data_IF_480309124829
#
_entry.id   IF_480309124829
#
_cell.length_a   1.000
_cell.length_b   1.000
_cell.length_c   1.000
_cell.angle_alpha   90.00
_cell.angle_beta   90.00
_cell.angle_gamma   90.00
#
_symmetry.space_group_name_H-M   'P 1'
#
loop_
_entity.id
_entity.type
_entity.pdbx_description
1 polymer ?
#
# COMPACT_ATOMS: atom_id res chain seq x y z
N UNK A 1 -25.61 -56.82 -4.53
CA UNK A 1 -26.37 -56.83 -3.16
C UNK A 1 -25.16 -55.15 -2.95
N UNK A 2 -25.88 -54.55 -2.09
CA UNK A 2 -26.03 -52.60 -1.70
C UNK A 2 -26.09 -51.74 -3.37
N UNK A 3 -26.66 -51.12 -3.21
CA UNK A 3 -26.55 -49.98 -3.53
C UNK A 3 -26.43 -48.23 -2.75
N UNK A 4 -26.80 -47.34 -2.77
CA UNK A 4 -26.64 -45.96 -2.53
C UNK A 4 -25.35 -45.51 -2.02
N UNK A 5 -25.10 -43.98 -2.62
CA UNK A 5 -25.96 -43.26 -3.02
C UNK A 5 -24.63 -42.03 -4.08
N UNK A 6 -25.19 -41.42 -4.85
CA UNK A 6 -24.96 -39.96 -5.63
C UNK A 6 -24.53 -39.07 -4.47
N UNK A 7 -23.74 -38.02 -4.53
CA UNK A 7 -23.79 -36.32 -4.12
C UNK A 7 -22.78 -36.40 -5.58
N UNK A 8 -23.09 -34.70 -5.90
CA UNK A 8 -22.39 -33.84 -6.73
C UNK A 8 -21.14 -33.65 -5.88
N UNK A 9 -19.77 -33.05 -6.92
CA UNK A 9 -19.19 -32.08 -6.32
C UNK A 9 -18.14 -32.27 -7.19
N UNK A 10 -17.77 -31.39 -8.30
CA UNK A 10 -16.71 -30.50 -8.81
C UNK A 10 -15.35 -30.25 -8.57
N UNK A 11 -14.57 -30.74 -8.11
CA UNK A 11 -13.67 -29.25 -7.76
C UNK A 11 -12.17 -29.77 -8.19
N UNK A 12 -11.40 -29.24 -9.14
CA UNK A 12 -10.25 -28.99 -9.69
C UNK A 12 -9.37 -28.87 -8.53
N UNK A 13 -8.26 -29.04 -7.83
CA UNK A 13 -7.35 -28.39 -6.68
C UNK A 13 -6.25 -28.09 -8.27
N UNK A 14 -6.95 -26.87 -8.33
CA UNK A 14 -5.75 -25.82 -8.85
C UNK A 14 -5.31 -25.27 -7.95
N UNK A 15 -3.83 -25.22 -7.40
CA UNK A 15 -2.96 -24.48 -5.81
C UNK A 15 -3.07 -23.17 -6.64
N UNK A 16 -4.50 -22.25 -6.75
CA UNK A 16 -4.37 -21.12 -6.67
C UNK A 16 -3.49 -20.90 -5.23
N UNK A 17 -2.39 -20.48 -5.18
CA UNK A 17 -2.25 -19.52 -3.62
C UNK A 17 -2.44 -18.12 -3.84
N UNK A 18 -4.03 -18.43 -2.89
CA UNK A 18 -4.64 -17.17 -2.45
C UNK A 18 -4.17 -17.18 -1.23
N UNK A 19 -3.38 -16.04 -1.37
CA UNK A 19 -3.37 -15.21 -0.16
C UNK A 19 -4.33 -15.06 0.30
N UNK A 20 -5.20 -15.51 1.35
CA UNK A 20 -6.66 -14.74 1.87
C UNK A 20 -6.17 -13.77 2.37
N UNK A 21 -7.22 -12.82 2.13
CA UNK A 21 -7.50 -11.80 3.52
C UNK A 21 -7.51 -12.19 4.56
N UNK A 22 -7.36 -13.37 5.01
CA UNK A 22 -7.79 -14.05 6.24
C UNK A 22 -6.14 -13.93 7.26
N UNK A 23 -4.84 -13.99 5.96
CA UNK A 23 -3.38 -13.98 6.76
C UNK A 23 -3.50 -12.18 6.83
N UNK A 24 -3.96 -11.26 6.19
CA UNK A 24 -3.91 -9.64 6.78
C UNK A 24 -4.47 -9.60 8.21
N UNK A 25 -5.58 -10.56 8.01
CA UNK A 25 -6.48 -10.27 9.70
C UNK A 25 -5.75 -10.89 10.82
N UNK A 26 -4.71 -11.73 10.49
CA UNK A 26 -3.99 -12.16 11.71
C UNK A 26 -2.66 -11.62 12.60
N UNK A 27 -2.71 -9.95 11.72
CA UNK A 27 -2.03 -8.80 12.33
C UNK A 27 -2.62 -8.12 13.55
N UNK A 28 -4.03 -7.92 13.53
CA UNK A 28 -4.94 -7.47 14.68
C UNK A 28 -4.69 -7.71 16.32
N UNK A 29 -3.40 -8.53 16.34
CA UNK A 29 -3.38 -8.09 17.70
C UNK A 29 -1.51 -7.69 18.01
N UNK A 30 -0.60 -7.36 17.05
CA UNK A 30 0.83 -6.58 17.13
C UNK A 30 0.88 -5.29 17.26
N UNK A 31 1.02 -4.71 17.70
CA UNK A 31 1.21 -2.96 17.50
C UNK A 31 1.85 -2.94 16.18
N UNK A 32 1.29 -1.88 15.27
CA UNK A 32 1.94 -1.56 13.86
C UNK A 32 3.03 -0.92 14.42
N UNK A 33 4.45 -1.52 13.90
CA UNK A 33 5.58 -0.98 13.53
C UNK A 33 6.08 0.17 13.10
N UNK A 34 6.96 1.54 13.96
CA UNK A 34 7.46 2.84 12.73
C UNK A 34 7.57 2.34 11.16
N UNK A 35 8.63 0.89 11.38
CA UNK A 35 9.33 0.85 10.21
C UNK A 35 8.23 0.22 9.38
N UNK A 36 7.07 -0.31 9.70
CA UNK A 36 6.03 -1.08 8.44
C UNK A 36 5.11 -0.29 8.54
N UNK A 37 4.88 0.81 8.96
CA UNK A 37 3.99 2.15 8.95
C UNK A 37 4.33 2.78 8.27
N UNK A 38 5.96 3.60 7.98
CA UNK A 38 6.40 3.92 7.06
C UNK A 38 6.46 3.41 6.10
N UNK A 39 6.70 1.83 5.60
CA UNK A 39 6.96 1.29 4.25
C UNK A 39 5.43 1.09 3.44
N UNK A 40 4.32 1.31 4.25
CA UNK A 40 2.59 1.16 3.66
C UNK A 40 2.68 2.52 3.30
N UNK A 41 3.31 3.52 3.28
CA UNK A 41 3.09 5.15 3.19
C UNK A 41 2.63 5.52 1.92
N UNK A 42 3.72 4.55 0.42
CA UNK A 42 3.24 4.70 -0.93
C UNK A 42 1.81 4.44 -1.18
N UNK A 43 1.54 3.62 -0.91
CA UNK A 43 -0.13 2.99 -0.81
C UNK A 43 -0.66 3.94 -0.06
N UNK A 44 -0.69 4.14 1.00
CA UNK A 44 -1.63 5.33 1.75
C UNK A 44 -1.52 6.46 1.48
N UNK A 45 -0.52 7.14 0.79
CA UNK A 45 -0.64 8.11 0.00
C UNK A 45 -1.29 8.38 -1.38
N UNK A 46 -1.61 7.02 -2.02
CA UNK A 46 -1.95 6.69 -3.56
C UNK A 46 -3.41 6.53 -3.39
N UNK A 47 -3.99 6.14 -1.91
CA UNK A 47 -5.48 6.41 -1.90
C UNK A 47 -6.52 7.68 -1.69
N UNK A 48 -6.30 8.71 -1.02
CA UNK A 48 -6.55 9.98 -0.83
C UNK A 48 -6.65 10.57 -2.53
N UNK A 49 -5.49 10.16 -3.46
CA UNK A 49 -5.09 10.41 -4.56
C UNK A 49 -6.27 9.78 -5.75
N UNK A 50 -6.44 8.25 -5.45
CA UNK A 50 -7.22 7.97 -6.40
C UNK A 50 -8.74 7.84 -6.33
N UNK A 51 -8.77 8.22 -4.60
CA UNK A 51 -9.99 8.80 -4.36
C UNK A 51 -10.43 10.58 -5.30
N UNK A 52 -9.38 11.71 -4.81
CA UNK A 52 -9.97 12.85 -5.94
C UNK A 52 -10.09 12.59 -6.76
N UNK A 53 -8.93 11.75 -7.76
CA UNK A 53 -9.37 11.25 -9.50
C UNK A 53 -10.20 10.84 -9.69
N UNK A 54 -10.74 9.63 -8.88
CA UNK A 54 -12.58 8.80 -9.18
C UNK A 54 -13.39 9.64 -8.90
N UNK A 55 -13.46 10.87 -8.19
CA UNK A 55 -14.38 12.00 -7.98
C UNK A 55 -14.35 12.87 -9.56
N UNK A 56 -13.07 13.15 -9.73
CA UNK A 56 -13.00 14.47 -10.70
C UNK A 56 -12.98 14.07 -12.39
N UNK A 57 -12.36 12.74 -12.38
CA UNK A 57 -12.79 11.92 -13.61
C UNK A 57 -13.49 10.48 -13.51
N UNK A 58 -14.55 10.37 -13.02
CA UNK A 58 -15.36 9.04 -13.09
C UNK A 58 -14.57 7.97 -13.88
N UNK A 59 -14.47 8.43 -15.09
CA UNK A 59 -14.23 7.47 -16.41
C UNK A 59 -12.85 6.65 -15.78
N UNK A 60 -11.89 7.35 -14.98
CA UNK A 60 -10.82 6.46 -14.80
C UNK A 60 -10.76 5.63 -13.22
N UNK A 61 -12.08 5.49 -12.68
CA UNK A 61 -12.09 4.93 -11.78
C UNK A 61 -11.68 3.62 -11.44
N UNK A 62 -12.75 2.79 -12.50
CA UNK A 62 -12.68 1.42 -12.17
C UNK A 62 -10.69 1.10 -12.88
N UNK A 63 -10.26 1.44 -13.72
CA UNK A 63 -8.96 1.75 -14.47
C UNK A 63 -8.14 1.94 -12.51
N UNK A 64 -8.07 2.96 -12.07
CA UNK A 64 -8.06 3.43 -11.16
C UNK A 64 -7.51 2.16 -9.91
N UNK A 65 -8.72 1.50 -9.41
CA UNK A 65 -8.90 0.93 -8.41
C UNK A 65 -8.34 -0.20 -9.37
N UNK A 66 -8.57 -0.97 -10.27
CA UNK A 66 -8.11 -2.30 -10.70
C UNK A 66 -6.12 -1.95 -10.48
N UNK A 67 -5.50 -1.25 -11.17
CA UNK A 67 -4.20 -0.73 -10.74
C UNK A 67 -3.76 -0.74 -9.61
N UNK A 68 -4.85 0.14 -8.75
CA UNK A 68 -4.11 0.07 -7.43
C UNK A 68 -3.68 -1.24 -6.83
N UNK A 69 -4.54 -2.18 -6.67
CA UNK A 69 -4.22 -3.89 -6.51
C UNK A 69 -3.13 -4.29 -7.00
N UNK A 70 -2.55 -4.38 -8.39
CA UNK A 70 -1.54 -4.71 -8.67
C UNK A 70 -0.24 -4.36 -8.43
N UNK A 71 -0.30 -2.57 -8.20
CA UNK A 71 0.53 -1.79 -7.22
C UNK A 71 0.71 -2.08 -5.73
N UNK A 72 -0.05 -2.81 -4.37
CA UNK A 72 0.18 -2.92 -3.66
C UNK A 72 0.84 -4.19 -3.79
N UNK A 73 0.54 -5.22 -4.34
CA UNK A 73 1.21 -6.59 -4.88
C UNK A 73 3.02 -6.42 -4.71
N UNK A 74 3.10 -5.51 -5.67
CA UNK A 74 4.52 -4.70 -6.03
C UNK A 74 5.22 -3.82 -5.42
N UNK A 75 4.16 -2.97 -4.41
CA UNK A 75 4.89 -2.29 -3.26
C UNK A 75 5.32 -3.57 -2.31
N UNK A 76 4.59 -4.76 -1.77
CA UNK A 76 4.58 -5.77 -0.91
C UNK A 76 6.42 -5.92 -1.09
N UNK A 77 6.44 -6.36 -2.45
CA UNK A 77 7.84 -7.39 -2.74
C UNK A 77 9.17 -6.23 -2.81
N UNK A 78 8.63 -4.64 -2.86
CA UNK A 78 9.72 -3.54 -3.36
C UNK A 78 9.96 -3.30 -1.75
N UNK A 79 9.33 -3.37 -0.94
CA UNK A 79 9.28 -3.56 0.41
C UNK A 79 10.56 -4.25 1.23
N UNK A 80 11.01 -5.62 0.73
CA UNK A 80 11.74 -6.87 0.67
C UNK A 80 12.82 -6.25 1.45
N UNK A 81 13.57 -5.30 0.70
CA UNK A 81 15.08 -5.50 0.73
C UNK A 81 14.92 -3.90 1.70
N UNK A 82 14.03 -3.26 1.82
CA UNK A 82 14.13 -2.39 2.89
C UNK A 82 14.03 -2.92 4.20
N UNK A 83 12.85 -4.02 4.69
CA UNK A 83 12.51 -4.60 5.72
C UNK A 83 13.56 -5.50 6.61
N UNK A 84 14.55 -6.05 5.31
CA UNK A 84 15.54 -7.06 5.87
C UNK A 84 16.47 -6.09 6.55
N UNK A 85 16.61 -4.48 6.10
CA UNK A 85 17.59 -3.85 6.81
C UNK A 85 17.20 -3.20 7.94
N UNK A 86 15.77 -2.81 8.47
CA UNK A 86 14.78 -2.54 9.13
C UNK A 86 15.20 -3.36 10.57
N UNK A 87 15.06 -4.78 10.36
CA UNK A 87 14.74 -5.69 11.28
C UNK A 87 15.81 -5.44 12.57
N UNK A 88 17.13 -5.00 12.24
CA UNK A 88 17.96 -5.01 13.60
C UNK A 88 17.80 -3.58 14.00
N UNK A 89 16.86 -2.67 13.06
CA UNK A 89 16.90 -1.25 13.98
C UNK A 89 15.66 -1.13 15.04
N UNK A 90 15.78 -0.95 16.39
CA UNK A 90 15.20 -0.38 17.47
C UNK A 90 14.04 0.29 17.37
N UNK A 91 14.36 1.24 16.76
CA UNK A 91 13.79 2.70 16.34
C UNK A 91 12.58 1.88 15.57
N UNK A 92 13.03 1.04 14.22
CA UNK A 92 11.82 1.05 13.39
C UNK A 92 10.98 -0.29 14.04
N UNK A 93 11.13 -1.10 14.99
CA UNK A 93 10.80 -2.22 15.24
C UNK A 93 9.67 -1.81 16.64
N UNK A 94 10.23 -0.49 16.98
CA UNK A 94 9.25 0.09 18.13
C UNK A 94 7.49 0.36 17.45
N UNK A 95 6.28 0.20 18.58
CA UNK A 95 5.10 0.94 18.24
C UNK A 95 5.26 1.73 17.89
N UNK A 96 4.32 2.43 16.65
CA UNK A 96 4.27 3.35 15.92
C UNK A 96 3.25 4.23 16.58
N UNK A 97 3.73 5.43 17.45
CA UNK A 97 3.06 5.89 18.62
C UNK A 97 2.27 7.19 17.72
N UNK A 98 1.16 7.68 18.31
CA UNK A 98 0.24 8.28 17.92
C UNK A 98 0.47 9.99 17.76
N UNK A 99 1.33 10.16 18.19
CA UNK A 99 2.19 11.71 17.83
C UNK A 99 2.88 11.77 16.47
N UNK A 100 3.57 10.10 16.56
CA UNK A 100 4.14 10.35 14.37
C UNK A 100 2.96 9.86 13.72
N UNK A 101 2.15 8.88 13.75
CA UNK A 101 0.85 9.19 13.06
C UNK A 101 0.21 10.56 12.87
N UNK A 102 0.04 11.68 13.60
CA UNK A 102 -0.45 12.97 13.46
C UNK A 102 0.44 13.93 12.34
N UNK A 103 2.04 13.83 12.78
CA UNK A 103 2.90 13.97 12.25
C UNK A 103 3.31 13.95 10.97
N UNK A 104 2.71 12.52 10.72
CA UNK A 104 3.25 11.80 9.11
C UNK A 104 1.67 12.25 8.23
N UNK A 105 1.18 12.36 8.84
CA UNK A 105 -0.97 12.43 8.34
C UNK A 105 -1.06 13.83 8.08
N UNK A 106 -0.30 14.95 8.82
CA UNK A 106 0.17 16.57 8.71
C UNK A 106 1.04 16.54 7.58
N UNK A 107 2.04 15.57 7.61
CA UNK A 107 3.15 15.78 6.17
C UNK A 107 2.58 14.96 4.83
N UNK A 108 1.53 14.42 5.00
CA UNK A 108 0.78 13.97 3.49
C UNK A 108 -0.44 15.24 2.75
N UNK A 109 -1.14 15.24 4.54
CA UNK A 109 -2.34 16.52 4.01
C UNK A 109 -1.60 17.63 3.56
N UNK A 110 -0.38 18.00 3.77
CA UNK A 110 -0.06 18.92 3.06
C UNK A 110 0.35 18.44 1.13
N UNK A 111 0.88 17.56 1.04
CA UNK A 111 1.05 16.86 -0.59
C UNK A 111 0.33 17.14 -0.90
N UNK A 112 -0.75 16.23 -0.35
CA UNK A 112 -2.55 15.95 -1.24
C UNK A 112 -3.16 17.29 -1.28
N UNK A 113 -2.80 18.26 -0.94
CA UNK A 113 -3.61 20.10 -0.80
C UNK A 113 -2.88 20.35 -1.76
N UNK A 114 -1.58 20.10 -2.49
CA UNK A 114 -1.06 20.49 -3.15
C UNK A 114 -1.11 19.90 -4.70
N UNK A 115 -1.44 18.87 -4.53
CA UNK A 115 -1.71 17.80 -5.46
C UNK A 115 -3.01 18.36 -6.19
N UNK A 116 -4.67 18.40 -5.53
CA UNK A 116 -5.71 19.24 -5.45
C UNK A 116 -5.82 20.42 -6.34
N UNK A 117 -4.19 20.57 -6.61
CA UNK A 117 -4.42 21.67 -7.15
C UNK A 117 -4.24 22.11 -8.42
N UNK A 118 -3.48 21.24 -8.84
CA UNK A 118 -3.41 21.02 -10.11
C UNK A 118 -4.56 20.70 -11.27
N UNK A 119 -4.51 21.01 -12.32
CA UNK A 119 -5.76 20.52 -13.41
C UNK A 119 -5.98 18.79 -13.10
N UNK A 120 -7.26 18.29 -12.91
CA UNK A 120 -7.56 16.73 -12.76
C UNK A 120 -7.53 16.21 -14.56
N UNK A 121 -7.69 17.08 -15.54
CA UNK A 121 -7.53 16.47 -16.50
C UNK A 121 -6.34 16.11 -17.09
N UNK A 122 -5.52 16.88 -16.26
CA UNK A 122 -3.57 16.54 -16.61
C UNK A 122 -3.08 15.52 -15.67
N UNK A 123 -3.25 15.35 -14.40
CA UNK A 123 -2.59 14.79 -13.38
C UNK A 123 -3.28 13.58 -12.69
N UNK A 124 -4.71 13.21 -13.45
CA UNK A 124 -5.37 11.86 -13.46
C UNK A 124 -5.42 10.72 -14.42
N UNK A 125 -4.92 11.41 -15.31
CA UNK A 125 -3.99 9.92 -16.21
C UNK A 125 -2.29 9.84 -15.95
N UNK A 126 -2.33 10.79 -15.78
CA UNK A 126 -0.44 10.49 -15.41
C UNK A 126 -0.51 9.62 -14.08
N UNK A 127 -1.31 10.00 -12.95
CA UNK A 127 -1.31 9.03 -12.02
C UNK A 127 -1.91 7.60 -12.04
N UNK A 128 -2.68 7.23 -13.27
CA UNK A 128 -2.77 5.90 -13.78
C UNK A 128 -1.77 5.38 -13.95
N UNK A 129 -1.12 6.29 -15.54
CA UNK A 129 0.19 5.44 -16.30
C UNK A 129 0.99 5.28 -15.19
N UNK A 130 1.31 5.82 -14.42
CA UNK A 130 2.62 6.22 -13.36
C UNK A 130 2.02 4.57 -12.78
N UNK A 131 1.40 4.30 -11.87
CA UNK A 131 0.54 3.14 -11.24
C UNK A 131 1.01 2.07 -12.83
N UNK A 132 0.36 1.77 -13.93
CA UNK A 132 0.53 1.10 -14.68
C UNK A 132 2.35 0.64 -15.11
N UNK A 133 2.76 1.74 -15.15
CA UNK A 133 4.14 1.49 -15.67
C UNK A 133 4.68 1.31 -14.42
N UNK A 134 4.28 1.19 -12.71
CA UNK A 134 5.42 1.10 -12.01
C UNK A 134 5.57 -0.97 -12.16
N UNK A 135 6.84 -0.87 -11.98
CA UNK A 135 8.07 -1.93 -11.73
C UNK A 135 8.45 -2.21 -10.18
N UNK A 136 9.11 -3.35 -10.11
CA UNK A 136 9.63 -3.34 -8.46
C UNK A 136 10.57 -2.58 -7.97
N UNK A 137 11.37 -2.45 -9.41
CA UNK A 137 12.81 -1.89 -9.21
C UNK A 137 12.02 -0.18 -9.44
N UNK A 138 11.41 0.07 -9.98
CA UNK A 138 10.97 1.64 -9.53
C UNK A 138 10.31 1.81 -8.22
N UNK A 139 9.55 1.16 -7.83
CA UNK A 139 9.16 1.09 -6.40
C UNK A 139 9.48 0.54 -5.47
N UNK A 140 10.91 0.02 -5.48
CA UNK A 140 12.12 0.02 -4.64
C UNK A 140 12.31 1.16 -4.50
N UNK A 141 12.75 2.52 -5.48
CA UNK A 141 13.12 3.39 -5.54
C UNK A 141 12.46 4.69 -4.88
N UNK A 142 11.02 4.68 -5.32
CA UNK A 142 10.00 4.91 -4.66
C UNK A 142 9.92 4.99 -3.33
N UNK A 143 10.19 3.43 -2.88
CA UNK A 143 9.86 3.00 -0.78
C UNK A 143 11.20 3.56 -0.19
N UNK A 144 12.54 3.38 -1.18
CA UNK A 144 13.73 3.58 -0.48
C UNK A 144 13.73 5.58 -0.49
N UNK A 145 13.00 6.21 -1.24
CA UNK A 145 12.84 7.49 -1.36
C UNK A 145 11.87 8.16 -0.29
N UNK A 146 10.52 7.55 -0.29
CA UNK A 146 9.98 7.70 0.78
C UNK A 146 9.94 7.59 2.01
N UNK A 147 11.03 6.00 2.39
CA UNK A 147 11.75 6.19 3.88
C UNK A 147 12.52 7.38 4.02
N UNK A 148 13.29 7.85 3.48
CA UNK A 148 14.45 8.84 4.08
C UNK A 148 13.82 9.99 4.08
N UNK A 149 12.21 10.35 2.99
CA UNK A 149 11.57 11.41 3.36
C UNK A 149 10.99 11.67 4.88
N UNK A 150 10.40 10.30 5.32
CA UNK A 150 9.45 10.37 6.40
C UNK A 150 10.58 9.97 7.33
N UNK A 151 11.90 9.97 7.74
CA UNK A 151 12.60 9.54 8.50
C UNK A 151 13.14 10.87 9.70
N UNK A 152 13.04 12.02 9.16
CA UNK A 152 13.40 13.39 9.53
C UNK A 152 11.95 13.32 10.33
N UNK A 153 10.82 13.25 10.24
CA UNK A 153 9.15 13.49 10.44
C UNK A 153 9.29 12.59 11.60
N UNK A 154 9.82 11.31 12.11
CA UNK A 154 9.88 10.29 12.84
C UNK A 154 10.60 10.81 13.72
N UNK A 155 11.91 11.25 13.29
CA UNK A 155 13.05 11.35 14.82
C UNK A 155 12.81 12.91 15.97
N UNK A 156 11.83 13.61 14.48
CA UNK A 156 11.69 14.90 15.32
C UNK A 156 11.78 14.99 16.65
N UNK A 157 12.54 15.48 17.38
CA UNK A 157 12.09 15.96 18.67
C UNK A 157 11.24 16.83 19.16
N UNK A 158 10.43 16.73 20.12
CA UNK A 158 9.92 18.20 21.08
C UNK A 158 10.72 18.67 21.33
#
# INVERSE_FOLDING_TARGET
MIRVSSILGWSFAVFTGSLHAQDLQKLDGEPETVGRYLLSMPARTLDPIIEHCSQKLPELREALMKERAGFVVKLSEANKPLMARLNDDPEFNAPVQEVIRQRVQTFNDGALGKFKQYDPAVVCPTVLENIRGATIDKLTQVVQDTYRAYLPVVREKN
#
